data_IF_296880549261
#
_entry.id   IF_296880549261
#
_cell.length_a   1.000
_cell.length_b   1.000
_cell.length_c   1.000
_cell.angle_alpha   90.00
_cell.angle_beta   90.00
_cell.angle_gamma   90.00
#
_symmetry.space_group_name_H-M   'P 1'
#
loop_
_entity.id
_entity.type
_entity.pdbx_description
1 polymer ?
#
# COMPACT_ATOMS: atom_id res chain seq x y z
N UNK A 1 -1.55 26.40 -70.40
CA UNK A 1 -2.01 26.23 -69.23
C UNK A 1 -1.35 24.91 -68.27
N UNK A 2 -1.18 25.81 -67.51
CA UNK A 2 -0.50 24.31 -66.20
C UNK A 2 -1.38 24.19 -65.44
N UNK A 3 -2.49 23.47 -64.93
CA UNK A 3 -3.55 23.64 -63.80
C UNK A 3 -2.55 23.37 -62.52
N UNK A 4 -2.71 23.99 -61.56
CA UNK A 4 -2.06 24.19 -59.98
C UNK A 4 -2.98 23.44 -59.03
N UNK A 5 -3.35 22.09 -58.22
CA UNK A 5 -4.58 21.31 -57.77
C UNK A 5 -3.57 22.39 -56.24
N UNK A 6 -5.20 22.71 -56.35
CA UNK A 6 -5.37 23.63 -54.51
C UNK A 6 -5.29 22.54 -53.66
N UNK A 7 -4.26 22.04 -52.71
CA UNK A 7 -4.16 21.05 -51.42
C UNK A 7 -4.90 22.32 -50.69
N UNK A 8 -5.93 21.20 -50.38
CA UNK A 8 -7.10 21.60 -49.12
C UNK A 8 -6.30 21.26 -48.04
N UNK A 9 -5.62 21.53 -47.34
CA UNK A 9 -5.91 21.11 -45.65
C UNK A 9 -6.95 21.18 -44.88
N UNK A 10 -6.90 19.95 -44.48
CA UNK A 10 -8.02 19.46 -43.38
C UNK A 10 -7.90 19.83 -42.58
N UNK A 11 -7.96 20.95 -41.46
CA UNK A 11 -8.07 21.00 -40.57
C UNK A 11 -8.67 20.05 -39.78
N UNK A 12 -7.67 19.12 -38.80
CA UNK A 12 -8.53 18.11 -37.70
C UNK A 12 -8.86 18.64 -36.71
N UNK A 13 -10.01 18.63 -36.24
CA UNK A 13 -10.55 19.57 -35.07
C UNK A 13 -10.10 18.71 -34.05
N UNK A 14 -8.98 18.63 -33.04
CA UNK A 14 -8.95 17.73 -31.93
C UNK A 14 -10.06 18.19 -30.73
N UNK A 15 -10.91 17.55 -31.03
CA UNK A 15 -12.22 17.39 -30.10
C UNK A 15 -11.32 16.85 -28.62
N UNK A 16 -11.42 17.58 -27.59
CA UNK A 16 -11.20 17.11 -26.09
C UNK A 16 -11.10 15.99 -26.21
N UNK A 17 -10.54 14.61 -25.37
CA UNK A 17 -11.24 13.53 -24.68
C UNK A 17 -11.77 14.60 -23.35
N UNK A 18 -13.15 13.72 -23.38
CA UNK A 18 -14.13 13.92 -22.33
C UNK A 18 -13.48 12.84 -21.24
N UNK A 19 -13.10 12.85 -20.69
CA UNK A 19 -12.08 11.91 -19.54
C UNK A 19 -13.50 11.34 -18.94
N UNK A 20 -13.70 10.13 -19.08
CA UNK A 20 -15.44 9.71 -18.67
C UNK A 20 -14.90 9.45 -17.67
N UNK A 21 -15.44 10.52 -16.24
CA UNK A 21 -15.68 10.22 -14.98
C UNK A 21 -16.55 9.17 -14.75
N UNK A 22 -16.55 8.28 -13.74
CA UNK A 22 -17.49 7.00 -13.38
C UNK A 22 -17.81 7.18 -11.95
N UNK A 23 -19.08 6.83 -11.51
CA UNK A 23 -19.90 6.71 -10.22
C UNK A 23 -18.68 5.63 -9.63
N UNK A 24 -18.69 5.79 -8.13
CA UNK A 24 -17.69 5.07 -7.49
C UNK A 24 -18.37 4.81 -5.82
N UNK A 25 -18.51 4.02 -5.12
CA UNK A 25 -18.61 4.10 -3.87
C UNK A 25 -17.65 4.21 -2.79
N UNK A 26 -17.29 4.42 -1.83
CA UNK A 26 -16.24 4.37 -0.69
C UNK A 26 -16.71 3.21 1.02
N UNK A 27 -15.83 2.78 1.27
CA UNK A 27 -15.73 2.46 2.32
C UNK A 27 -14.29 2.83 2.80
N UNK A 28 -14.29 3.00 4.58
CA UNK A 28 -12.92 2.81 5.22
C UNK A 28 -12.49 1.94 5.94
N UNK A 29 -11.33 1.51 5.63
CA UNK A 29 -10.41 0.02 6.22
C UNK A 29 -8.84 0.58 7.16
N UNK A 30 -8.55 -0.29 7.83
CA UNK A 30 -7.11 -0.59 8.32
C UNK A 30 -6.66 -1.65 8.53
N UNK A 31 -6.31 -2.32 7.92
CA UNK A 31 -6.13 -4.25 8.30
C UNK A 31 -4.39 -4.29 9.06
N UNK A 32 -3.70 -3.42 8.66
CA UNK A 32 -2.51 -3.72 8.49
C UNK A 32 -1.94 -4.71 7.31
N UNK A 33 -2.99 -5.28 6.78
CA UNK A 33 -2.10 -6.06 5.97
C UNK A 33 -1.48 -6.02 4.66
N UNK A 34 -0.02 -6.37 4.64
CA UNK A 34 1.04 -5.83 3.17
C UNK A 34 -0.30 -5.85 2.43
N UNK A 35 -0.12 -4.55 1.77
CA UNK A 35 -0.59 -4.40 0.62
C UNK A 35 -0.76 -5.08 -0.57
N UNK A 36 -1.93 -5.71 -1.79
CA UNK A 36 -1.82 -6.53 -2.64
C UNK A 36 -0.61 -6.02 -3.09
N UNK A 37 -0.28 -4.71 -3.93
CA UNK A 37 0.32 -4.52 -5.09
C UNK A 37 1.47 -4.20 -4.47
N UNK A 38 1.53 -4.50 -3.23
CA UNK A 38 3.12 -4.72 -2.55
C UNK A 38 4.04 -6.10 -3.08
N UNK A 39 2.89 -6.85 -4.09
CA UNK A 39 3.84 -7.83 -4.28
C UNK A 39 4.18 -7.71 -5.81
N UNK A 40 5.42 -8.63 -6.15
CA UNK A 40 5.81 -8.63 -7.91
C UNK A 40 5.02 -8.90 -8.88
N UNK A 41 5.34 -8.54 -9.70
CA UNK A 41 4.28 -9.23 -10.96
C UNK A 41 2.67 -8.65 -11.15
N UNK A 42 2.16 -8.27 -9.86
CA UNK A 42 0.83 -8.00 -9.76
C UNK A 42 0.49 -6.52 -10.78
N UNK A 43 1.69 -5.66 -11.83
CA UNK A 43 1.40 -4.42 -12.54
C UNK A 43 2.92 -4.48 -13.29
N UNK A 44 2.52 -4.02 -14.45
CA UNK A 44 3.69 -3.12 -15.30
C UNK A 44 4.35 -2.09 -14.24
N UNK A 45 4.78 -1.76 -13.34
CA UNK A 45 5.81 -1.11 -12.50
C UNK A 45 6.55 -0.78 -12.26
N UNK A 46 7.33 0.10 -11.79
CA UNK A 46 9.01 0.37 -11.83
C UNK A 46 9.44 -0.46 -10.49
N UNK A 47 8.88 -0.90 -9.08
CA UNK A 47 8.83 -1.61 -8.58
C UNK A 47 7.44 -1.67 -7.69
N UNK A 48 7.56 -2.90 -6.99
CA UNK A 48 6.19 -3.15 -5.97
C UNK A 48 5.42 -2.02 -4.85
N UNK A 49 4.91 -1.85 -4.40
CA UNK A 49 4.39 -0.72 -3.07
C UNK A 49 5.44 -1.44 -2.16
N UNK A 50 5.77 -0.39 -1.45
CA UNK A 50 6.67 -0.67 -0.21
C UNK A 50 5.54 -1.30 0.74
N UNK A 51 6.16 -2.36 1.63
CA UNK A 51 5.50 -2.72 2.66
C UNK A 51 6.19 -2.37 4.13
N UNK A 52 5.89 -2.47 4.79
CA UNK A 52 6.80 -1.96 6.46
C UNK A 52 6.68 -3.54 7.23
N UNK A 53 7.46 -3.17 8.18
CA UNK A 53 7.55 -4.52 9.74
C UNK A 53 7.01 -3.61 10.41
N UNK A 54 6.72 -4.35 11.46
CA UNK A 54 5.94 -4.05 12.69
C UNK A 54 6.10 -3.12 13.13
N UNK A 55 7.43 -2.43 12.95
CA UNK A 55 7.63 -0.58 13.55
C UNK A 55 7.44 -0.11 12.48
N UNK A 56 7.04 0.10 11.41
CA UNK A 56 6.86 0.68 10.28
C UNK A 56 7.64 1.19 9.13
N UNK A 57 9.04 0.30 9.98
CA UNK A 57 9.97 0.42 9.26
C UNK A 57 10.05 -0.08 7.71
N UNK A 58 10.10 -0.10 6.42
CA UNK A 58 10.12 -0.23 4.84
C UNK A 58 10.99 -1.05 5.07
N UNK A 59 10.52 -2.68 4.38
CA UNK A 59 11.03 -3.41 3.84
C UNK A 59 11.12 -3.78 2.39
N UNK A 60 12.50 -4.09 2.11
CA UNK A 60 13.60 -4.02 0.78
C UNK A 60 13.10 -5.19 0.21
N UNK A 61 12.51 -6.53 0.44
CA UNK A 61 12.16 -7.60 -0.21
C UNK A 61 10.67 -7.50 -0.28
N UNK A 62 10.10 -7.68 -1.22
CA UNK A 62 8.96 -7.54 -1.84
C UNK A 62 7.71 -8.89 -1.87
N UNK A 63 9.14 -9.94 -1.51
CA UNK A 63 7.96 -11.40 -1.49
C UNK A 63 8.07 -11.84 0.56
N UNK A 64 8.53 -10.60 1.33
CA UNK A 64 7.95 -11.16 2.52
C UNK A 64 6.58 -11.22 2.82
N UNK A 65 6.43 -12.53 3.62
CA UNK A 65 5.36 -12.44 3.78
C UNK A 65 4.01 -11.79 4.46
N UNK A 66 2.78 -11.45 4.42
CA UNK A 66 2.28 -10.73 4.85
C UNK A 66 1.95 -10.81 6.47
N UNK A 67 2.00 -9.99 7.47
CA UNK A 67 1.65 -10.41 8.96
C UNK A 67 0.27 -10.92 9.04
N UNK A 68 -0.80 -10.13 8.07
CA UNK A 68 -2.21 -11.55 7.87
C UNK A 68 -1.90 -12.88 7.79
N UNK A 69 -0.63 -13.31 7.27
CA UNK A 69 -0.38 -14.38 6.81
C UNK A 69 0.75 -15.14 7.92
N UNK A 70 0.78 -14.60 8.92
CA UNK A 70 1.98 -15.33 9.90
C UNK A 70 2.99 -14.53 9.35
N UNK A 71 3.40 -13.56 8.79
CA UNK A 71 4.77 -13.13 8.02
C UNK A 71 4.99 -11.94 8.86
N UNK A 72 5.97 -10.93 8.72
CA UNK A 72 6.45 -9.85 9.15
C UNK A 72 6.03 -8.60 8.13
N UNK A 73 5.41 -8.20 7.26
CA UNK A 73 5.25 -7.40 6.18
C UNK A 73 4.02 -6.63 6.46
N UNK A 74 3.78 -5.41 6.53
CA UNK A 74 2.49 -4.94 6.69
C UNK A 74 2.42 -3.62 6.38
N UNK A 75 0.98 -3.04 6.33
CA UNK A 75 0.90 -1.72 5.82
C UNK A 75 2.06 -0.62 6.21
N UNK A 76 2.58 0.32 5.62
CA UNK A 76 3.28 1.04 6.26
C UNK A 76 2.54 2.55 6.34
N UNK A 77 2.68 2.93 7.84
CA UNK A 77 2.42 3.98 8.26
C UNK A 77 2.47 5.65 7.33
N UNK A 78 3.16 5.64 6.31
CA UNK A 78 3.92 6.98 5.35
C UNK A 78 2.52 6.87 4.49
N UNK A 79 1.66 5.05 4.07
CA UNK A 79 0.51 5.22 3.07
C UNK A 79 -0.95 5.37 4.07
N UNK A 80 -0.92 6.85 4.83
CA UNK A 80 -1.85 7.01 5.15
C UNK A 80 -2.76 8.36 4.65
N UNK A 81 -3.68 9.04 4.70
CA UNK A 81 -4.11 9.96 3.72
C UNK A 81 -3.81 11.31 4.91
N UNK A 82 -3.51 12.57 4.01
CA UNK A 82 -3.44 13.54 4.60
C UNK A 82 -4.68 15.21 3.39
N UNK A 83 -4.40 16.07 4.19
CA UNK A 83 -5.15 17.21 3.57
C UNK A 83 -4.10 18.31 2.75
N UNK A 84 -4.37 18.61 1.72
CA UNK A 84 -3.03 19.74 1.18
C UNK A 84 -3.79 21.20 1.55
N UNK A 85 -5.29 21.20 1.54
CA UNK A 85 -6.28 22.38 2.17
C UNK A 85 -7.56 22.03 2.62
N UNK A 86 -8.69 22.45 3.33
CA UNK A 86 -9.48 22.73 3.93
C UNK A 86 -10.69 21.61 2.23
N UNK A 87 -10.20 21.83 0.56
CA UNK A 87 -11.18 21.19 -0.06
C UNK A 87 -10.26 19.75 -0.62
N UNK A 88 -9.51 19.66 -0.65
CA UNK A 88 -8.36 19.01 -0.89
C UNK A 88 -7.17 17.81 -0.61
N UNK A 89 -7.07 16.53 -0.50
CA UNK A 89 -6.40 15.57 -0.25
C UNK A 89 -5.74 15.00 -0.58
N UNK A 90 -4.91 14.09 -0.52
CA UNK A 90 -4.34 12.85 -0.90
C UNK A 90 -4.34 11.75 0.23
N UNK A 91 -3.88 10.59 -0.49
CA UNK A 91 -4.11 9.02 0.89
C UNK A 91 -3.91 7.56 -0.10
N UNK A 92 -4.81 6.67 -0.10
CA UNK A 92 -4.63 5.53 -0.95
C UNK A 92 -5.71 4.89 -0.76
N UNK A 93 -6.06 3.94 -1.41
CA UNK A 93 -6.99 3.04 -1.68
C UNK A 93 -6.77 1.37 -1.59
N UNK A 94 -7.51 0.51 -1.33
CA UNK A 94 -8.05 -0.75 -2.14
C UNK A 94 -9.05 -0.81 -2.81
N UNK A 95 -9.17 -0.52 -4.18
CA UNK A 95 -9.81 -0.91 -5.60
C UNK A 95 -10.24 -2.07 -5.97
N UNK A 96 -11.66 -1.83 -6.48
CA UNK A 96 -12.05 -2.72 -7.03
C UNK A 96 -12.91 -2.28 -8.27
N UNK A 97 -12.30 -2.42 -9.52
CA UNK A 97 -12.95 -0.97 -10.95
C UNK A 97 -13.46 -1.99 -11.72
N UNK A 98 -14.63 -1.42 -12.24
CA UNK A 98 -15.56 -2.43 -13.17
C UNK A 98 -14.43 -2.86 -14.63
N UNK A 99 -14.54 -4.42 -14.83
CA UNK A 99 -13.44 -4.11 -16.05
C UNK A 99 -12.12 -4.37 -15.86
N UNK A 100 -11.62 -4.31 -15.07
CA UNK A 100 -10.14 -4.00 -14.47
C UNK A 100 -9.42 -5.31 -13.59
N UNK A 101 -8.08 -5.47 -13.33
CA UNK A 101 -7.94 -6.04 -12.73
C UNK A 101 -6.66 -5.73 -11.82
N UNK A 102 -6.09 -6.15 -11.24
CA UNK A 102 -4.77 -6.48 -10.19
C UNK A 102 -3.27 -5.57 -11.44
N UNK A 103 -3.50 -5.97 -12.58
CA UNK A 103 -2.55 -5.49 -13.58
C UNK A 103 -3.48 -3.91 -14.38
N UNK A 104 -4.42 -3.62 -14.13
CA UNK A 104 -4.60 -2.15 -14.33
C UNK A 104 -4.87 -1.53 -13.66
N UNK A 105 -4.99 -1.54 -12.27
CA UNK A 105 -5.44 -0.53 -11.12
C UNK A 105 -4.43 -0.49 -10.27
N UNK A 106 -3.51 -1.88 -9.30
CA UNK A 106 -1.85 -1.47 -8.74
C UNK A 106 -1.31 -0.40 -9.55
N UNK A 107 -0.87 0.40 -8.42
CA UNK A 107 -0.45 1.84 -8.64
C UNK A 107 -0.92 2.70 -9.57
N UNK A 108 -1.66 2.35 -10.01
CA UNK A 108 -2.70 3.75 -10.45
C UNK A 108 -3.05 5.02 -9.66
N UNK A 109 -3.42 6.30 -9.93
CA UNK A 109 -3.86 7.34 -9.19
C UNK A 109 -5.60 7.53 -9.73
N UNK A 110 -6.29 8.14 -9.28
CA UNK A 110 -7.44 8.43 -9.24
C UNK A 110 -7.60 9.85 -8.82
N UNK A 111 -8.47 10.68 -9.07
CA UNK A 111 -9.02 11.69 -8.56
C UNK A 111 -10.43 11.74 -8.38
N UNK A 112 -10.84 11.13 -7.12
CA UNK A 112 -12.13 11.26 -6.55
C UNK A 112 -12.88 12.68 -6.49
N UNK A 113 -14.03 13.12 -6.79
CA UNK A 113 -14.68 14.16 -6.26
C UNK A 113 -15.89 13.46 -5.82
N UNK A 114 -16.31 13.94 -4.15
CA UNK A 114 -17.54 13.38 -3.15
C UNK A 114 -18.82 13.71 -3.84
N UNK A 115 -19.65 13.15 -4.15
CA UNK A 115 -21.00 13.44 -4.42
C UNK A 115 -22.21 13.36 -3.39
N UNK A 116 -21.52 12.93 -2.33
CA UNK A 116 -22.37 12.88 -0.87
C UNK A 116 -22.06 12.66 0.38
N UNK A 117 -22.29 12.95 1.70
CA UNK A 117 -22.10 13.09 2.94
C UNK A 117 -21.28 14.72 2.80
N UNK A 118 -20.72 14.41 4.53
CA UNK A 118 -20.41 16.27 4.60
C UNK A 118 -19.01 16.71 4.25
N UNK A 119 -18.67 15.88 3.31
CA UNK A 119 -17.51 16.01 2.07
C UNK A 119 -17.74 16.01 0.36
N UNK A 120 -19.22 15.89 0.91
CA UNK A 120 -19.52 16.50 -1.14
C UNK A 120 -19.11 17.92 -1.47
N UNK A 121 -18.33 17.59 -2.48
CA UNK A 121 -17.91 19.44 -3.42
C UNK A 121 -16.14 18.66 -3.43
N UNK A 122 -15.56 18.32 -1.85
CA UNK A 122 -14.45 18.12 -1.86
C UNK A 122 -13.74 16.90 -2.74
N UNK A 123 -12.58 17.12 -3.12
CA UNK A 123 -11.75 16.15 -3.48
C UNK A 123 -10.36 15.75 -3.22
N UNK A 124 -10.56 14.46 -3.41
CA UNK A 124 -9.08 13.53 -2.83
C UNK A 124 -8.30 12.70 -4.29
N UNK A 125 -7.45 12.75 -4.01
CA UNK A 125 -6.16 12.08 -4.87
C UNK A 125 -6.04 10.55 -4.30
N UNK A 126 -6.41 9.49 -4.86
CA UNK A 126 -5.91 8.42 -4.38
C UNK A 126 -5.06 7.35 -5.39
N UNK A 127 -3.73 6.59 -4.83
CA UNK A 127 -3.04 5.92 -5.31
C UNK A 127 -3.22 4.38 -4.77
N UNK A 128 -3.85 3.52 -5.72
CA UNK A 128 -4.02 1.94 -5.31
C UNK A 128 -3.33 1.62 -5.26
N UNK A 129 -3.03 1.21 -3.70
CA UNK A 129 -2.09 -0.37 -3.57
C UNK A 129 -2.95 -1.30 -3.10
N UNK A 130 -3.96 -1.39 -2.89
CA UNK A 130 -4.68 -3.23 -2.87
C UNK A 130 -6.08 -3.23 -3.41
N UNK A 131 -6.17 -4.27 -3.55
CA UNK A 131 -7.67 -4.68 -4.10
C UNK A 131 -8.76 -5.16 -2.80
N UNK A 132 -9.74 -4.86 -3.01
CA UNK A 132 -10.59 -5.60 -1.87
C UNK A 132 -11.90 -6.10 -2.19
N UNK A 133 -11.52 -7.62 -1.89
CA UNK A 133 -12.13 -8.98 -2.29
C UNK A 133 -13.54 -8.98 -2.73
N UNK A 134 -14.43 -8.52 -1.44
CA UNK A 134 -15.87 -8.46 -1.45
C UNK A 134 -16.64 -6.70 -1.97
N UNK A 135 -15.66 -6.11 -2.85
CA UNK A 135 -16.59 -4.53 -2.67
C UNK A 135 -17.21 -4.75 -4.15
N UNK A 136 -18.51 -3.86 -4.44
CA UNK A 136 -18.91 -4.03 -5.58
C UNK A 136 -17.80 -2.82 -6.61
N UNK A 137 -18.91 -3.22 -8.02
CA UNK A 137 -18.42 -2.47 -9.24
C UNK A 137 -18.15 -0.72 -8.65
N UNK A 138 -16.51 -0.75 -8.74
CA UNK A 138 -16.15 0.77 -8.61
C UNK A 138 -16.09 1.32 -7.19
N UNK A 139 -15.67 0.78 -6.77
CA UNK A 139 -15.51 0.45 -5.07
C UNK A 139 -14.10 0.96 -4.78
N UNK A 140 -14.05 1.92 -4.17
CA UNK A 140 -12.88 2.32 -3.09
C UNK A 140 -12.63 2.40 -1.66
N UNK A 141 -11.57 1.37 -1.00
CA UNK A 141 -11.95 1.06 0.43
C UNK A 141 -10.66 1.89 0.49
N UNK A 142 -11.05 2.89 1.46
CA UNK A 142 -10.10 4.09 1.76
C UNK A 142 -9.41 3.81 2.97
N UNK A 143 -7.92 3.92 2.64
CA UNK A 143 -6.90 3.41 3.80
C UNK A 143 -6.73 4.19 4.96
N UNK A 144 -7.71 4.72 6.18
CA UNK A 144 -7.69 5.34 6.91
C UNK A 144 -7.53 4.44 8.36
N UNK A 145 -6.78 4.99 9.26
CA UNK A 145 -6.39 4.31 10.48
C UNK A 145 -7.66 4.28 10.95
N UNK A 146 -8.43 3.34 12.04
CA UNK A 146 -8.94 3.19 12.60
C UNK A 146 -10.41 3.12 11.77
N UNK A 147 -10.35 3.36 10.74
CA UNK A 147 -11.63 2.68 9.89
C UNK A 147 -11.85 1.51 9.79
N UNK A 148 -11.19 0.50 10.66
CA UNK A 148 -11.77 -0.76 10.97
C UNK A 148 -10.96 -1.94 10.23
N UNK A 149 -10.88 -2.71 10.88
CA UNK A 149 -9.87 -4.00 10.03
C UNK A 149 -10.51 -4.88 9.27
N UNK A 150 -11.82 -4.82 9.23
CA UNK A 150 -12.57 -5.47 8.25
C UNK A 150 -12.74 -7.36 8.72
N UNK A 151 -11.91 -8.20 7.22
CA UNK A 151 -12.01 -9.15 7.61
C UNK A 151 -10.47 -9.95 8.32
N UNK A 152 -9.78 -9.02 7.79
CA UNK A 152 -8.59 -10.01 8.35
C UNK A 152 -7.92 -8.76 9.46
N UNK A 153 -7.40 -9.17 10.56
CA UNK A 153 -6.65 -8.48 11.37
C UNK A 153 -4.69 -9.08 11.67
N UNK A 154 -4.47 -7.70 10.84
CA UNK A 154 -3.17 -8.08 10.57
C UNK A 154 -2.71 -6.83 12.17
N UNK A 155 -3.35 -6.12 12.74
CA UNK A 155 -2.90 -4.88 13.51
C UNK A 155 -2.49 -5.70 15.29
N UNK A 156 -3.76 -6.69 15.50
CA UNK A 156 -3.63 -7.55 16.60
C UNK A 156 -1.94 -8.17 16.93
N UNK A 157 -1.20 -8.90 15.64
CA UNK A 157 0.04 -9.69 15.02
C UNK A 157 0.98 -8.37 15.12
N UNK A 158 0.58 -7.18 14.42
CA UNK A 158 1.62 -6.21 14.41
C UNK A 158 1.66 -5.42 15.61
N UNK A 159 0.85 -5.00 16.67
CA UNK A 159 1.22 -4.03 17.90
C UNK A 159 0.18 -4.00 18.87
N UNK A 160 -0.59 -5.39 18.70
CA UNK A 160 -1.67 -5.64 19.75
C UNK A 160 -3.14 -5.12 19.00
N UNK A 161 -3.29 -5.09 18.08
CA UNK A 161 -4.66 -4.30 17.99
C UNK A 161 -4.73 -3.01 17.67
N UNK A 162 -5.88 -2.69 16.74
CA UNK A 162 -6.63 -1.01 17.51
C UNK A 162 -7.88 -0.69 17.50
N UNK A 163 -8.00 0.33 18.64
CA UNK A 163 -9.55 0.58 18.89
C UNK A 163 -10.47 0.21 18.12
N UNK A 164 -11.53 0.32 18.24
CA UNK A 164 -13.27 0.53 17.56
C UNK A 164 -13.56 -0.88 16.97
N UNK A 165 -14.40 -0.62 16.62
CA UNK A 165 -16.00 -1.57 15.75
C UNK A 165 -14.82 -2.27 14.75
N UNK A 166 -14.87 -3.53 14.66
CA UNK A 166 -14.37 -4.76 13.35
C UNK A 166 -14.40 -4.26 11.92
N UNK A 167 -15.40 -3.36 11.55
CA UNK A 167 -16.03 -2.69 10.61
C UNK A 167 -16.70 -1.24 10.78
N UNK A 168 -15.69 -0.39 10.21
CA UNK A 168 -16.11 0.91 10.37
C UNK A 168 -15.52 1.80 11.60
N UNK A 169 -14.69 0.63 12.20
CA UNK A 169 -13.68 1.17 13.87
C UNK A 169 -13.78 2.31 14.67
N UNK A 170 -13.13 2.80 14.61
CA UNK A 170 -13.42 4.11 15.95
C UNK A 170 -14.40 5.12 15.95
N UNK A 171 -15.24 5.37 16.98
CA UNK A 171 -16.57 6.16 16.91
C UNK A 171 -16.29 7.88 17.08
N UNK A 172 -15.35 7.90 17.24
CA UNK A 172 -14.86 9.31 17.96
C UNK A 172 -13.54 9.59 17.93
N UNK A 173 -12.71 11.03 17.74
CA UNK A 173 -11.74 11.51 17.28
C UNK A 173 -10.56 10.87 18.56
N UNK A 174 -11.12 11.31 19.73
CA UNK A 174 -9.94 10.45 20.99
C UNK A 174 -9.80 9.26 21.15
N UNK A 175 -10.84 8.44 20.61
CA UNK A 175 -10.24 7.26 20.06
C UNK A 175 -9.09 6.96 19.59
N UNK A 176 -8.61 7.47 18.80
CA UNK A 176 -7.07 8.18 17.84
C UNK A 176 -6.14 8.29 18.80
N UNK A 177 -6.37 8.30 20.12
CA UNK A 177 -5.31 8.94 21.11
C UNK A 177 -4.13 7.63 21.34
N UNK A 178 -4.80 6.83 21.58
CA UNK A 178 -4.38 5.45 21.89
C UNK A 178 -3.62 4.77 20.73
N UNK A 179 -3.62 5.32 19.83
CA UNK A 179 -2.97 4.42 18.54
C UNK A 179 -1.63 4.76 18.82
N UNK A 180 -0.85 3.98 17.87
CA UNK A 180 0.93 3.98 17.64
C UNK A 180 1.30 5.29 16.86
N UNK A 181 1.87 6.22 17.42
CA UNK A 181 1.80 7.78 16.71
C UNK A 181 2.03 7.94 15.76
N UNK A 182 2.68 6.89 14.81
CA UNK A 182 2.91 6.99 13.30
C UNK A 182 1.17 6.99 12.33
N UNK A 183 0.50 5.85 12.89
CA UNK A 183 -0.91 6.16 12.69
C UNK A 183 -1.73 7.49 13.21
N UNK A 184 -1.67 8.09 13.89
CA UNK A 184 -2.27 8.96 14.70
C UNK A 184 -2.99 10.13 13.59
N UNK A 185 -2.10 10.92 12.61
CA UNK A 185 -2.84 12.08 12.14
C UNK A 185 -3.40 10.97 10.73
N UNK A 186 -3.62 9.96 10.35
CA UNK A 186 -4.00 9.57 9.35
C UNK A 186 -5.67 8.90 9.83
N UNK A 187 -5.64 8.59 11.47
CA UNK A 187 -6.43 8.45 12.37
C UNK A 187 -7.49 10.08 12.24
N UNK A 188 -6.54 11.00 12.81
CA UNK A 188 -7.55 11.86 13.02
C UNK A 188 -7.86 13.15 11.83
N UNK A 189 -7.20 12.67 10.22
CA UNK A 189 -7.63 12.97 8.90
C UNK A 189 -9.18 12.54 8.99
N UNK A 190 -9.75 11.16 9.30
CA UNK A 190 -10.85 10.90 9.57
C UNK A 190 -12.06 11.87 9.90
N UNK A 191 -11.63 12.14 10.83
CA UNK A 191 -12.26 13.17 11.74
C UNK A 191 -12.44 14.93 11.35
N UNK A 192 -10.93 15.11 11.27
CA UNK A 192 -10.91 16.41 11.14
C UNK A 192 -11.70 17.10 8.92
N UNK A 193 -10.39 16.36 8.26
CA UNK A 193 -10.94 16.86 6.72
C UNK A 193 -11.80 15.98 6.16
N UNK A 194 -12.00 14.92 6.61
CA UNK A 194 -12.93 13.97 6.01
C UNK A 194 -14.25 13.93 7.07
N UNK A 195 -14.79 14.61 8.09
CA UNK A 195 -15.67 15.23 8.85
C UNK A 195 -16.51 13.94 9.43
N UNK A 196 -15.87 12.69 9.43
CA UNK A 196 -16.00 11.36 9.53
C UNK A 196 -17.35 11.00 8.90
N UNK A 197 -17.43 11.73 7.56
CA UNK A 197 -18.23 10.88 6.43
C UNK A 197 -18.42 9.20 6.29
N UNK A 198 -19.34 9.25 6.58
CA UNK A 198 -19.93 7.53 6.64
C UNK A 198 -20.08 7.36 4.86
N UNK A 199 -18.95 6.58 4.68
CA UNK A 199 -19.04 5.89 3.00
C UNK A 199 -19.80 6.51 2.16
N UNK A 200 -19.17 7.90 1.56
CA UNK A 200 -19.59 8.81 1.11
C UNK A 200 -19.38 8.55 -0.56
N UNK A 201 -20.47 8.67 -1.39
CA UNK A 201 -20.43 8.16 -2.99
C UNK A 201 -19.37 9.69 -3.11
N UNK A 202 -19.10 8.91 -4.71
CA UNK A 202 -17.99 9.78 -5.14
C UNK A 202 -18.09 9.66 -7.11
N UNK A 203 -18.06 10.84 -7.87
CA UNK A 203 -17.18 10.43 -9.14
C UNK A 203 -15.92 10.13 -9.43
N UNK A 204 -15.15 9.15 -9.95
CA UNK A 204 -13.43 9.60 -10.40
C UNK A 204 -13.14 9.14 -11.67
N UNK A 205 -11.89 9.91 -11.88
CA UNK A 205 -11.19 9.82 -13.16
C UNK A 205 -9.81 9.33 -13.08
N UNK A 206 -9.28 8.41 -13.80
CA UNK A 206 -7.79 7.72 -13.50
C UNK A 206 -7.30 9.11 -13.91
N UNK A 207 -5.60 9.10 -13.60
CA UNK A 207 -4.88 10.62 -13.34
C UNK A 207 -3.51 10.19 -13.15
N UNK A 208 -2.87 11.12 -13.80
CA UNK A 208 -1.30 10.78 -13.69
C UNK A 208 -0.51 10.75 -12.20
N UNK A 209 0.07 9.69 -11.12
CA UNK A 209 0.17 9.99 -10.23
C UNK A 209 1.47 11.10 -9.22
N UNK A 210 0.42 11.66 -8.80
CA UNK A 210 1.55 12.82 -7.68
C UNK A 210 2.47 12.15 -7.44
N UNK A 211 4.29 12.99 -7.24
CA UNK A 211 4.73 12.57 -7.00
C UNK A 211 4.87 12.14 -5.39
N UNK A 212 4.44 13.13 -4.57
CA UNK A 212 4.19 13.08 -2.93
C UNK A 212 3.60 11.16 -2.52
N UNK A 213 2.69 11.18 -3.42
CA UNK A 213 1.97 9.52 -3.61
C UNK A 213 3.17 8.18 -3.56
N UNK A 214 3.56 8.35 -5.02
CA UNK A 214 4.90 7.88 -5.22
C UNK A 214 5.77 7.70 -4.61
N UNK A 215 6.40 9.00 -3.51
CA UNK A 215 7.37 9.00 -2.66
C UNK A 215 6.92 8.12 -1.33
N UNK A 216 5.83 7.97 -0.92
CA UNK A 216 5.41 7.44 -0.04
C UNK A 216 5.29 5.71 -0.63
N UNK A 217 4.76 5.38 -1.48
CA UNK A 217 4.36 3.87 -1.96
C UNK A 217 6.01 3.18 -2.44
N UNK A 218 6.77 3.90 -2.97
CA UNK A 218 7.88 3.80 -3.84
C UNK A 218 6.74 3.42 -5.38
N UNK A 219 5.59 3.30 -5.87
CA UNK A 219 5.38 1.98 -6.85
C UNK A 219 4.85 3.51 -7.87
N UNK A 220 5.56 3.88 -9.41
CA UNK A 220 4.82 4.33 -10.38
C UNK A 220 4.38 3.47 -11.82
N UNK A 221 3.30 3.12 -12.22
CA UNK A 221 2.98 2.44 -13.64
C UNK A 221 3.78 3.06 -14.36
N UNK A 222 4.37 2.23 -15.44
CA UNK A 222 4.82 2.51 -17.05
C UNK A 222 3.93 3.20 -17.83
N UNK A 223 2.74 2.82 -17.64
CA UNK A 223 1.88 3.75 -18.78
C UNK A 223 1.39 5.00 -17.46
N UNK A 224 1.95 5.52 -16.33
CA UNK A 224 1.21 6.46 -15.82
C UNK A 224 1.02 7.72 -16.38
N UNK A 225 2.18 8.35 -17.41
CA UNK A 225 1.99 9.23 -18.06
C UNK A 225 1.18 9.50 -19.38
N UNK A 226 0.25 8.57 -19.46
CA UNK A 226 -0.75 8.42 -20.45
C UNK A 226 -1.90 8.61 -19.58
N UNK A 227 -2.28 8.81 -19.03
CA UNK A 227 -3.78 9.61 -17.88
C UNK A 227 -2.96 11.24 -17.74
N UNK A 228 -4.59 11.84 -17.93
CA UNK A 228 -4.37 13.41 -17.36
C UNK A 228 -3.34 13.68 -15.82
N UNK A 229 -2.56 14.77 -16.46
CA UNK A 229 -1.86 15.59 -15.24
C UNK A 229 -3.31 16.10 -14.03
N UNK A 230 -3.11 15.89 -12.83
CA UNK A 230 -4.13 17.14 -11.68
C UNK A 230 -3.08 18.22 -11.47
N UNK A 231 -4.90 18.96 -11.80
CA UNK A 231 -3.99 20.85 -11.15
C UNK A 231 -4.12 20.27 -10.21
N UNK A 232 -3.60 19.95 -9.15
CA UNK A 232 -3.57 19.75 -7.25
C UNK A 232 -3.36 21.14 -7.22
N UNK A 233 -4.25 22.00 -5.89
CA UNK A 233 -3.64 23.25 -5.55
C UNK A 233 -2.39 23.05 -4.69
N UNK A 234 -1.55 24.47 -5.28
CA UNK A 234 -0.32 24.44 -4.87
C UNK A 234 -0.08 24.31 -3.45
N UNK A 235 -0.37 23.31 -2.85
CA UNK A 235 0.29 23.35 -1.47
C UNK A 235 1.24 24.40 -0.84
N UNK A 236 0.62 24.89 0.05
CA UNK A 236 1.88 26.34 0.31
C UNK A 236 3.12 25.67 0.65
N UNK A 237 3.97 25.51 0.17
CA UNK A 237 5.42 24.67 0.09
C UNK A 237 6.46 26.03 1.58
N UNK A 238 5.97 25.86 2.54
CA UNK A 238 6.75 25.92 3.49
C UNK A 238 7.92 25.39 3.56
N UNK A 239 9.25 25.48 2.95
CA UNK A 239 10.43 24.84 2.34
C UNK A 239 10.95 24.44 3.66
N UNK A 240 11.50 23.35 4.01
CA UNK A 240 12.14 22.58 5.82
C UNK A 240 12.89 23.90 5.76
N UNK A 241 12.56 24.74 6.85
CA UNK A 241 13.49 26.09 7.78
C UNK A 241 13.93 24.30 8.63
N UNK A 242 15.58 24.73 8.07
CA UNK A 242 16.26 23.85 9.11
C UNK A 242 16.15 24.83 10.89
N UNK A 243 15.95 24.16 11.52
CA UNK A 243 15.62 24.71 13.09
C UNK A 243 17.24 25.59 12.91
N UNK A 244 17.15 26.77 13.20
CA UNK A 244 18.29 28.12 13.63
C UNK A 244 18.65 28.01 15.02
N UNK A 245 19.76 27.61 15.13
CA UNK A 245 19.94 26.87 17.05
C UNK A 245 19.85 28.44 17.20
N UNK A 246 19.39 28.70 18.82
CA UNK A 246 19.51 29.61 19.60
C UNK A 246 20.68 30.50 20.13
N UNK A 247 21.11 31.66 19.16
CA UNK A 247 22.39 32.81 19.20
C UNK A 247 22.20 33.00 21.06
N UNK A 248 23.04 32.41 21.90
CA UNK A 248 22.76 32.86 23.14
C UNK A 248 22.88 34.33 23.63
N UNK A 249 22.28 34.99 24.29
CA UNK A 249 22.48 36.56 24.54
C UNK A 249 23.62 36.66 25.78
N UNK A 250 24.52 37.41 25.88
CA UNK A 250 25.57 37.03 26.48
C UNK A 250 25.07 38.01 27.96
N UNK A 251 25.64 37.18 29.26
CA UNK A 251 25.37 37.92 30.59
C UNK A 251 27.00 37.72 31.19
N UNK A 252 27.49 38.56 32.06
CA UNK A 252 28.47 38.75 32.62
C UNK A 252 28.93 38.48 33.81
N UNK A 253 30.26 38.00 34.33
CA UNK A 253 30.52 37.97 35.84
C UNK A 253 29.42 36.63 36.68
N UNK A 254 30.16 35.86 38.39
CA UNK A 254 31.30 36.22 37.97
C UNK A 254 32.17 35.16 39.61
N UNK A 255 32.44 34.53 39.29
CA UNK A 255 33.47 33.52 39.72
C UNK A 255 32.93 33.08 41.60
N UNK A 256 33.66 31.63 42.26
CA UNK A 256 34.27 30.71 41.73
C UNK A 256 34.06 29.75 42.93
N UNK A 257 35.04 27.86 42.75
CA UNK A 257 35.29 27.81 43.65
C UNK A 257 34.12 25.99 43.83
N UNK A 258 33.97 25.47 43.72
CA UNK A 258 34.97 23.98 44.01
C UNK A 258 34.69 22.74 43.27
N UNK A 259 36.35 22.28 42.46
CA UNK A 259 35.63 20.24 42.76
C UNK A 259 35.94 19.53 43.63
N UNK A 260 35.64 18.63 43.90
CA UNK A 260 36.06 16.94 43.44
C UNK A 260 35.40 16.00 42.58
N UNK A 261 36.31 15.37 41.34
CA UNK A 261 37.38 14.53 41.29
C UNK A 261 36.48 13.16 41.55
N UNK A 262 36.18 12.79 40.68
CA UNK A 262 36.31 10.78 40.11
C UNK A 262 36.40 9.80 41.54
N UNK A 263 35.35 8.96 41.66
CA UNK A 263 35.80 7.33 42.07
C UNK A 263 35.59 6.35 41.47
N UNK A 264 36.56 5.77 40.99
CA UNK A 264 36.70 4.42 39.98
C UNK A 264 37.26 3.57 40.73
N UNK A 265 36.23 2.01 41.09
CA UNK A 265 36.86 0.94 41.87
C UNK A 265 36.56 -0.20 40.86
N UNK A 266 37.37 -1.15 40.99
CA UNK A 266 37.72 -2.05 40.30
C UNK A 266 37.48 -3.64 40.54
N UNK A 267 36.99 -4.62 39.25
CA UNK A 267 37.67 -5.92 39.66
C UNK A 267 37.02 -6.75 40.24
N UNK A 268 36.54 -8.41 39.78
CA UNK A 268 37.03 -9.25 40.18
C UNK A 268 36.39 -10.75 39.12
N UNK A 269 37.31 -11.12 38.34
CA UNK A 269 37.07 -12.31 37.58
C UNK A 269 37.37 -13.84 38.45
N UNK A 270 36.41 -15.09 38.21
CA UNK A 270 37.82 -16.17 38.12
C UNK A 270 37.21 -16.59 36.80
N UNK A 271 38.44 -16.87 36.08
CA UNK A 271 38.41 -18.45 35.40
C UNK A 271 39.36 -19.40 36.03
N UNK A 272 39.45 -20.52 35.88
CA UNK A 272 39.22 -21.58 34.77
C UNK A 272 39.08 -23.10 35.16
N UNK A 273 38.63 -24.15 33.91
CA UNK A 273 39.51 -25.02 33.64
C UNK A 273 38.36 -25.32 32.89
N UNK A 274 38.69 -25.48 31.34
CA UNK A 274 39.09 -27.22 30.96
C UNK A 274 38.58 -28.27 31.01
N UNK A 275 37.60 -29.16 30.06
CA UNK A 275 38.29 -29.94 28.96
C UNK A 275 37.30 -30.53 28.27
N UNK A 276 37.09 -30.77 27.02
CA UNK A 276 37.98 -30.89 25.86
C UNK A 276 37.49 -31.70 24.67
N UNK A 277 37.92 -31.68 23.59
CA UNK A 277 37.48 -32.50 22.29
C UNK A 277 36.65 -33.56 21.61
N UNK A 278 36.18 -33.64 20.51
CA UNK A 278 36.27 -34.31 19.67
C UNK A 278 35.58 -34.21 18.46
N UNK A 279 36.77 -34.52 17.51
CA UNK A 279 36.40 -34.37 15.59
C UNK A 279 35.57 -35.79 15.55
N UNK A 280 34.78 -35.31 14.53
CA UNK A 280 35.57 -36.11 12.94
C UNK A 280 33.85 -35.86 12.29
N UNK A 281 33.51 -35.92 11.01
CA UNK A 281 34.68 -35.09 9.18
C UNK A 281 33.33 -34.88 8.69
N UNK A 282 33.77 -34.14 7.93
CA UNK A 282 33.07 -33.13 7.01
C UNK A 282 33.00 -34.45 5.59
N UNK A 283 31.95 -34.71 4.94
CA UNK A 283 31.42 -34.59 3.47
C UNK A 283 31.58 -34.10 2.44
N UNK A 284 32.78 -34.36 1.57
CA UNK A 284 32.56 -33.37 0.24
C UNK A 284 31.90 -34.25 -1.09
N UNK A 285 30.89 -33.57 -1.56
CA UNK A 285 30.16 -34.37 -2.94
C UNK A 285 29.11 -33.29 -3.93
N UNK A 286 30.30 -33.35 -4.95
CA UNK A 286 30.35 -32.27 -6.14
C UNK A 286 28.86 -31.83 -7.05
N UNK A 287 28.29 -31.35 -7.13
CA UNK A 287 27.67 -30.86 -8.55
C UNK A 287 28.16 -31.20 -9.56
N UNK A 288 27.09 -31.35 -10.75
CA UNK A 288 27.75 -31.81 -12.03
C UNK A 288 26.58 -30.90 -13.03
N UNK A 289 26.88 -30.40 -14.17
CA UNK A 289 26.59 -29.07 -14.91
C UNK A 289 25.52 -30.18 -15.87
N UNK A 290 24.83 -28.86 -16.36
CA UNK A 290 23.90 -28.80 -17.29
C UNK A 290 24.18 -29.49 -18.87
N UNK A 291 23.53 -30.35 -19.75
CA UNK A 291 23.04 -29.46 -20.68
C UNK A 291 21.40 -29.85 -21.34
N UNK A 292 20.65 -28.67 -21.69
CA UNK A 292 19.80 -28.70 -22.80
C UNK A 292 18.53 -29.10 -22.97
N UNK A 293 17.32 -28.67 -23.43
CA UNK A 293 16.43 -28.14 -24.12
C UNK A 293 15.68 -29.68 -24.55
N UNK A 294 14.65 -30.18 -24.16
CA UNK A 294 13.26 -30.09 -25.15
C UNK A 294 12.03 -30.44 -24.14
N UNK A 295 10.82 -30.03 -24.71
CA UNK A 295 9.92 -29.55 -24.05
C UNK A 295 8.92 -30.41 -23.03
N UNK A 296 9.00 -30.39 -21.52
CA UNK A 296 8.09 -31.08 -20.74
C UNK A 296 6.38 -30.65 -20.66
N UNK A 297 5.14 -31.62 -20.75
CA UNK A 297 4.01 -30.98 -21.11
C UNK A 297 3.70 -30.02 -19.76
N UNK A 298 2.92 -29.06 -19.85
CA UNK A 298 2.58 -28.16 -18.83
C UNK A 298 1.41 -29.01 -17.81
N UNK A 299 2.41 -28.77 -16.81
CA UNK A 299 1.68 -28.64 -15.34
C UNK A 299 0.28 -27.95 -15.43
N UNK A 300 -0.55 -28.59 -16.43
CA UNK A 300 -2.11 -28.16 -16.20
C UNK A 300 -2.22 -27.80 -14.74
N UNK A 301 -2.12 -26.68 -13.48
CA UNK A 301 -2.46 -26.72 -12.16
C UNK A 301 -3.67 -25.21 -12.24
N UNK A 302 -4.86 -25.74 -11.16
CA UNK A 302 -5.55 -24.46 -11.20
C UNK A 302 -5.11 -23.66 -9.88
N UNK A 303 -5.36 -22.44 -9.84
CA UNK A 303 -4.73 -21.73 -8.80
C UNK A 303 -5.68 -22.15 -7.16
N UNK A 304 -5.62 -21.50 -6.18
CA UNK A 304 -6.91 -21.82 -4.64
C UNK A 304 -7.84 -20.68 -5.42
N UNK A 305 -9.09 -21.05 -4.93
CA UNK A 305 -10.09 -20.65 -6.05
C UNK A 305 -10.89 -20.70 -7.48
N UNK A 306 -9.49 -21.27 -8.13
CA UNK A 306 -10.26 -21.42 -9.61
C UNK A 306 -11.05 -22.70 -9.93
N UNK A 307 -11.37 -22.55 -11.15
CA UNK A 307 -12.71 -23.91 -11.20
C UNK A 307 -11.64 -25.01 -11.72
N UNK A 308 -11.57 -26.15 -11.02
CA UNK A 308 -11.14 -27.33 -11.60
C UNK A 308 -11.74 -28.58 -11.70
N UNK A 309 -13.09 -28.32 -12.04
CA UNK A 309 -14.37 -28.92 -12.53
C UNK A 309 -16.10 -28.40 -12.58
N UNK A 310 -16.56 -30.03 -13.03
CA UNK A 310 -18.03 -29.59 -13.10
C UNK A 310 -18.61 -30.19 -14.97
N UNK A 311 -19.70 -30.05 -15.04
CA UNK A 311 -19.93 -30.51 -16.63
C UNK A 311 -19.78 -29.92 -17.57
N UNK A 312 -18.65 -30.30 -18.28
CA UNK A 312 -18.15 -30.03 -19.71
C UNK A 312 -16.96 -28.85 -19.77
N UNK A 313 -16.55 -29.09 -18.27
CA UNK A 313 -15.15 -28.37 -18.49
C UNK A 313 -13.88 -28.92 -18.20
N UNK A 314 -13.38 -28.54 -19.86
CA UNK A 314 -11.91 -28.76 -20.16
C UNK A 314 -10.34 -28.46 -19.90
N UNK A 315 -10.72 -27.63 -18.56
CA UNK A 315 -9.71 -26.53 -17.94
C UNK A 315 -8.87 -27.40 -17.09
N UNK A 316 -8.03 -26.83 -16.17
CA UNK A 316 -7.02 -27.53 -15.35
C UNK A 316 -8.13 -28.49 -14.04
N UNK A 317 -7.56 -29.95 -13.52
CA UNK A 317 -8.24 -30.44 -12.90
C UNK A 317 -7.94 -30.42 -11.50
N UNK A 318 -6.41 -30.42 -11.80
CA UNK A 318 -5.31 -30.46 -10.94
C UNK A 318 -5.18 -29.56 -9.64
N UNK A 319 -5.26 -29.19 -8.80
CA UNK A 319 -5.48 -27.61 -7.86
C UNK A 319 -4.01 -27.92 -7.17
N UNK A 320 -3.72 -26.67 -7.18
CA UNK A 320 -2.29 -26.51 -6.15
C UNK A 320 -2.32 -27.12 -4.80
N UNK A 321 -0.94 -27.71 -4.48
CA UNK A 321 -0.60 -27.92 -3.62
C UNK A 321 -1.20 -27.00 -2.48
N UNK A 322 -1.90 -27.99 -1.49
CA UNK A 322 -2.16 -27.36 0.31
C UNK A 322 -3.82 -27.25 -0.28
N UNK A 323 -4.31 -27.76 -2.00
CA UNK A 323 -5.85 -27.23 -2.15
C UNK A 323 -6.41 -28.53 -2.45
N UNK A 324 -7.85 -28.48 -2.50
CA UNK A 324 -8.32 -29.63 -3.39
C UNK A 324 -9.80 -29.61 -3.81
N UNK A 325 -10.07 -29.86 -5.18
CA UNK A 325 -11.13 -29.61 -5.72
C UNK A 325 -12.11 -30.06 -5.06
N UNK A 326 -13.06 -29.09 -4.87
CA UNK A 326 -14.30 -29.35 -3.77
C UNK A 326 -15.52 -29.15 -4.95
N UNK A 327 -16.24 -30.07 -5.11
CA UNK A 327 -17.44 -29.51 -6.16
C UNK A 327 -18.59 -28.94 -5.08
N UNK A 328 -19.00 -27.77 -5.88
CA UNK A 328 -20.02 -26.65 -5.17
C UNK A 328 -21.75 -27.11 -5.89
N UNK A 329 -21.30 -27.26 -7.18
CA UNK A 329 -22.33 -28.06 -8.02
C UNK A 329 -22.21 -29.08 -9.69
N UNK A 330 -23.20 -29.58 -9.98
CA UNK A 330 -22.83 -30.70 -11.48
C UNK A 330 -22.22 -29.46 -12.24
N UNK A 331 -22.09 -28.27 -12.40
CA UNK A 331 -21.61 -27.53 -13.48
C UNK A 331 -20.18 -26.57 -12.77
N UNK A 332 -20.00 -26.56 -11.62
CA UNK A 332 -18.85 -26.23 -10.92
C UNK A 332 -18.22 -27.04 -10.06
N UNK A 333 -16.54 -27.05 -9.90
CA UNK A 333 -16.19 -27.28 -8.89
C UNK A 333 -14.85 -26.62 -8.73
N UNK A 334 -14.36 -26.10 -7.54
CA UNK A 334 -13.44 -25.18 -7.07
C UNK A 334 -12.71 -25.37 -6.36
N UNK A 335 -10.76 -24.94 -6.61
CA UNK A 335 -9.83 -25.28 -5.75
C UNK A 335 -10.04 -24.80 -4.19
N UNK A 336 -10.52 -25.32 -3.25
CA UNK A 336 -10.34 -24.97 -1.74
C UNK A 336 -9.23 -25.29 -0.45
#
# INVERSE_FOLDING_TARGET
>A
MRSTPILRTALAAALPLVAYAADGKSTRYWDCCKPSCSWPGKALVNQPVYACSANFQRITDPNAKSGCDGGSAFSCADQTPWALNDEFAYGFAATSLAGGSEASWCCSCYELTFTSGPVAGKKMVVQSTSTGGDLGSNHFDLNIPGGGVGIFDGCSPQFGGLGGQRYGGVSSRSECDSFPEALKPGCYWRFDWFNNADNPNFTFRQVQCPAELVARTGCRRNDDSSFPAINAPSGGGSKPSTPASPKPKPNSSSSPVAAPSSTSTPGSAPKPATTSTSDVPSVPTSAPASPSKSPAPISCVTEKYGQCGGNGFAGCKTCTCGTTCKKQNDWYSQCL
#
